data_IF_230353888617
#
_entry.id   IF_230353888617
#
_cell.length_a   1.000
_cell.length_b   1.000
_cell.length_c   1.000
_cell.angle_alpha   90.00
_cell.angle_beta   90.00
_cell.angle_gamma   90.00
#
_symmetry.space_group_name_H-M   'P 1'
#
loop_
_entity.id
_entity.type
_entity.pdbx_description
1 polymer ?
#
# COMPACT_ATOMS: atom_id res chain seq x y z
N UNK A 1 14.38 -9.20 -2.54
CA UNK A 1 12.85 -9.75 -1.90
C UNK A 1 11.66 -9.56 -3.28
N UNK A 2 10.60 -10.15 -3.42
CA UNK A 2 9.65 -10.15 -4.74
C UNK A 2 8.41 -9.93 -3.71
N UNK A 3 7.31 -8.95 -4.13
CA UNK A 3 6.61 -8.52 -4.02
C UNK A 3 5.22 -8.98 -4.87
N UNK A 4 4.27 -9.07 -4.83
CA UNK A 4 2.67 -8.88 -5.66
C UNK A 4 2.03 -7.61 -5.24
N UNK A 5 2.13 -6.98 -6.42
CA UNK A 5 1.16 -5.43 -6.20
C UNK A 5 -0.03 -5.69 -7.30
N UNK A 6 -0.93 -4.56 -7.73
CA UNK A 6 -1.80 -4.53 -8.89
C UNK A 6 -2.28 -3.80 -9.25
N UNK A 7 -2.72 -3.31 -10.26
CA UNK A 7 -2.87 -1.83 -10.71
C UNK A 7 -4.24 -1.08 -10.12
N UNK A 8 -4.88 -1.84 -9.02
CA UNK A 8 -5.62 -1.57 -7.57
C UNK A 8 -4.90 -0.56 -7.11
N UNK A 9 -3.37 -0.21 -6.97
CA UNK A 9 -2.53 0.69 -5.84
C UNK A 9 -3.05 1.83 -6.94
N UNK A 10 -3.26 2.14 -8.09
CA UNK A 10 -3.76 3.69 -7.71
C UNK A 10 -5.68 4.06 -7.62
N UNK A 11 -6.41 3.27 -6.76
CA UNK A 11 -7.57 3.66 -6.16
C UNK A 11 -7.23 3.59 -4.76
N UNK A 12 -6.18 3.62 -4.51
CA UNK A 12 -5.63 3.83 -2.83
C UNK A 12 -4.78 5.17 -2.73
N UNK A 13 -4.77 5.75 -1.27
CA UNK A 13 -4.00 6.37 -0.58
C UNK A 13 -3.66 5.52 0.12
N UNK A 14 -2.35 6.10 1.13
CA UNK A 14 -2.00 5.54 2.12
C UNK A 14 -2.20 6.33 3.26
N UNK A 15 -3.14 6.17 3.90
CA UNK A 15 -3.41 6.80 5.32
C UNK A 15 -2.76 6.18 6.50
N UNK A 16 -1.70 6.82 6.65
CA UNK A 16 -0.79 6.61 8.29
C UNK A 16 -1.70 6.84 9.45
N UNK A 17 -2.41 7.48 9.63
CA UNK A 17 -3.02 7.80 10.60
C UNK A 17 -4.35 6.88 10.89
N UNK A 18 -4.86 5.65 10.01
CA UNK A 18 -6.07 5.08 10.02
C UNK A 18 -4.96 3.33 9.19
N UNK A 19 -3.72 3.29 9.08
CA UNK A 19 -3.45 1.95 8.11
C UNK A 19 -4.18 1.09 7.85
N UNK A 20 -5.09 0.39 9.01
CA UNK A 20 -6.12 -0.58 9.41
C UNK A 20 -7.59 -0.50 8.28
N UNK A 21 -7.82 0.51 8.02
CA UNK A 21 -8.38 1.47 7.75
C UNK A 21 -10.06 1.51 8.87
N UNK A 22 -10.06 1.44 10.14
CA UNK A 22 -10.96 1.06 11.03
C UNK A 22 -11.90 2.33 11.25
N UNK A 23 -11.59 3.31 11.10
CA UNK A 23 -12.48 4.39 11.25
C UNK A 23 -13.74 4.42 9.87
N UNK A 24 -13.14 3.83 8.92
CA UNK A 24 -14.39 3.96 7.82
C UNK A 24 -14.00 2.67 6.61
N UNK A 25 -14.04 1.95 6.59
CA UNK A 25 -13.97 0.79 5.87
C UNK A 25 -14.42 0.98 4.54
N UNK A 26 -13.48 0.90 3.36
CA UNK A 26 -13.94 0.96 1.56
C UNK A 26 -13.19 0.06 1.18
N UNK A 27 -13.65 -1.49 0.74
CA UNK A 27 -13.07 -2.86 0.17
C UNK A 27 -12.35 -2.28 -1.13
N UNK A 28 -12.74 -1.31 -1.92
CA UNK A 28 -11.84 -0.90 -3.20
C UNK A 28 -10.49 -0.17 -2.59
N UNK A 29 -10.53 0.58 -1.76
CA UNK A 29 -9.42 1.62 -1.30
C UNK A 29 -8.41 0.83 -0.31
N UNK A 30 -9.32 0.07 0.59
CA UNK A 30 -8.40 -0.95 1.59
C UNK A 30 -7.35 -1.65 0.41
N UNK A 31 -8.47 -1.94 0.07
CA UNK A 31 -7.29 -3.23 -1.26
C UNK A 31 -6.35 -2.25 -2.08
N UNK A 32 -6.74 -1.22 -2.35
CA UNK A 32 -5.66 0.00 -3.17
C UNK A 32 -4.71 0.23 -2.39
N UNK A 33 -5.18 0.80 -0.88
CA UNK A 33 -3.83 0.85 -0.05
C UNK A 33 -3.32 -0.31 -0.11
N UNK A 34 -3.19 -1.47 0.36
CA UNK A 34 -2.28 -2.39 0.27
C UNK A 34 -1.60 -2.27 -0.61
N UNK A 35 -1.92 -2.61 -1.83
CA UNK A 35 -1.13 -2.48 -2.72
C UNK A 35 -0.48 -1.55 -3.09
N UNK A 36 -0.60 -0.78 -2.96
CA UNK A 36 0.17 1.03 -2.79
C UNK A 36 1.52 0.40 -2.15
N UNK A 37 1.26 0.11 -0.89
CA UNK A 37 2.00 -0.19 0.43
C UNK A 37 3.45 -1.43 -0.32
N UNK A 38 2.61 -2.23 -0.90
CA UNK A 38 3.77 -2.96 -1.26
C UNK A 38 4.71 -2.59 -2.29
N UNK A 39 4.19 -1.57 -3.47
CA UNK A 39 5.21 -0.72 -4.00
C UNK A 39 6.25 -0.10 -3.36
N UNK A 40 5.89 0.66 -2.26
CA UNK A 40 6.18 1.84 -1.31
C UNK A 40 7.04 1.27 -0.65
N UNK A 41 7.04 -0.26 -0.15
CA UNK A 41 7.73 -1.03 0.73
C UNK A 41 9.06 -1.37 -0.37
N UNK A 42 8.56 -1.82 -1.41
CA UNK A 42 9.79 -2.30 -2.22
C UNK A 42 10.75 -0.94 -2.74
N UNK A 43 10.15 0.24 -2.98
CA UNK A 43 11.01 1.32 -2.82
C UNK A 43 11.84 1.50 -1.76
N UNK A 44 11.59 1.89 -0.56
CA UNK A 44 12.10 1.94 0.60
C UNK A 44 13.03 1.27 0.49
N UNK A 45 12.58 -0.34 0.74
CA UNK A 45 13.84 -1.19 1.02
C UNK A 45 15.10 -1.32 0.10
N UNK A 46 14.64 -1.31 -1.41
CA UNK A 46 15.74 -0.93 -2.89
C UNK A 46 16.94 0.56 -2.14
N UNK A 47 16.04 1.48 -1.24
CA UNK A 47 16.97 2.51 -1.23
C UNK A 47 18.02 2.46 0.27
N UNK A 48 17.46 1.35 1.17
CA UNK A 48 18.45 1.02 2.31
C UNK A 48 19.31 -0.18 1.84
N UNK A 49 19.20 -0.74 1.10
CA UNK A 49 20.28 -2.03 0.53
C UNK A 49 20.62 -1.20 -0.15
N UNK A 50 21.09 -0.12 -0.72
CA UNK A 50 22.10 0.24 -2.03
C UNK A 50 23.12 0.99 -0.55
#
# INVERSE_FOLDING_TARGET
>A
IINLSSMAHGWGTIALDDINSERNYHSRRAYGQSKLANILFTRSLAKKLK
#
